data_IF_254054312451
#
_entry.id   IF_254054312451
#
_cell.length_a   1.000
_cell.length_b   1.000
_cell.length_c   1.000
_cell.angle_alpha   90.00
_cell.angle_beta   90.00
_cell.angle_gamma   90.00
#
_symmetry.space_group_name_H-M   'P 1'
#
loop_
_entity.id
_entity.type
_entity.pdbx_description
1 polymer ?
#
# COMPACT_ATOMS: atom_id res chain seq x y z
N UNK A 1 -36.90 53.52 1.89
CA UNK A 1 -35.51 54.04 2.31
C UNK A 1 -35.37 52.74 3.05
N UNK A 2 -35.29 51.05 3.20
CA UNK A 2 -34.90 50.70 4.00
C UNK A 2 -33.65 51.13 4.48
N UNK A 3 -33.62 50.75 5.75
CA UNK A 3 -32.43 51.39 6.59
C UNK A 3 -31.21 49.96 6.59
N UNK A 4 -30.10 50.56 7.16
CA UNK A 4 -28.61 49.59 7.06
C UNK A 4 -28.85 48.53 7.82
N UNK A 5 -29.40 47.96 8.57
CA UNK A 5 -30.08 46.47 9.36
C UNK A 5 -30.72 45.70 8.29
N UNK A 6 -31.25 46.59 7.51
CA UNK A 6 -31.93 45.81 6.18
C UNK A 6 -30.75 44.82 4.69
N UNK A 7 -29.45 45.70 4.62
CA UNK A 7 -28.71 45.27 4.05
C UNK A 7 -27.87 44.59 4.78
N UNK A 8 -27.54 44.14 6.23
CA UNK A 8 -26.75 43.60 6.60
C UNK A 8 -27.51 42.48 6.79
N UNK A 9 -28.62 42.25 7.02
CA UNK A 9 -29.55 40.93 6.90
C UNK A 9 -29.59 40.05 5.32
N UNK A 10 -29.56 41.21 4.31
CA UNK A 10 -28.89 40.32 2.85
C UNK A 10 -27.52 39.87 2.45
N UNK A 11 -26.57 40.59 3.12
CA UNK A 11 -25.54 40.06 3.44
C UNK A 11 -25.08 38.99 3.67
N UNK A 12 -25.38 38.62 4.99
CA UNK A 12 -25.43 37.50 5.61
C UNK A 12 -25.96 36.30 4.77
N UNK A 13 -27.44 36.84 4.64
CA UNK A 13 -27.85 35.32 3.30
C UNK A 13 -26.93 35.34 2.45
N UNK A 14 -26.61 36.19 1.59
CA UNK A 14 -25.91 36.29 0.44
C UNK A 14 -24.61 35.36 0.91
N UNK A 15 -24.00 34.99 1.89
CA UNK A 15 -22.95 34.86 2.35
C UNK A 15 -23.31 33.15 2.83
N UNK A 16 -24.26 32.88 3.05
CA UNK A 16 -24.98 31.51 3.10
C UNK A 16 -25.24 30.47 1.82
N UNK A 17 -25.64 31.15 0.72
CA UNK A 17 -25.15 30.97 -0.60
C UNK A 17 -24.66 29.74 -1.17
N UNK A 18 -23.43 31.50 -1.08
CA UNK A 18 -21.94 30.92 -1.42
C UNK A 18 -21.29 29.61 -0.93
N UNK A 19 -21.53 29.37 0.77
CA UNK A 19 -21.00 28.20 1.15
C UNK A 19 -21.93 26.66 0.48
N UNK A 20 -22.74 27.33 -0.11
CA UNK A 20 -23.97 25.88 -0.34
C UNK A 20 -23.24 25.87 -1.91
N UNK A 21 -22.57 26.41 -3.06
CA UNK A 21 -22.29 26.27 -3.96
C UNK A 21 -21.20 25.57 -4.13
N UNK A 22 -20.08 25.33 -3.05
CA UNK A 22 -18.84 24.80 -2.84
C UNK A 22 -19.80 23.04 -3.19
N UNK A 23 -20.55 22.89 -3.28
CA UNK A 23 -20.70 21.12 -3.08
C UNK A 23 -21.30 20.78 -4.74
N UNK A 24 -21.33 21.41 -5.59
CA UNK A 24 -21.15 21.01 -7.08
C UNK A 24 -20.16 20.62 -7.93
N UNK A 25 -18.95 21.27 -7.31
CA UNK A 25 -17.96 20.83 -7.80
C UNK A 25 -17.25 19.27 -7.78
N UNK A 26 -18.15 18.44 -7.41
CA UNK A 26 -17.49 16.42 -7.26
C UNK A 26 -17.93 16.13 -8.57
N UNK A 27 -19.06 16.49 -9.53
CA UNK A 27 -19.25 15.64 -10.68
C UNK A 27 -18.44 16.18 -11.88
N UNK A 28 -17.15 16.52 -12.14
CA UNK A 28 -17.10 16.94 -13.20
C UNK A 28 -15.59 16.10 -13.31
N UNK A 29 -14.92 15.18 -12.71
CA UNK A 29 -13.94 14.38 -12.54
C UNK A 29 -14.43 13.12 -12.65
N UNK A 30 -15.24 12.62 -13.89
CA UNK A 30 -15.56 11.27 -14.30
C UNK A 30 -16.08 11.31 -15.99
N UNK A 31 -15.44 12.48 -16.57
CA UNK A 31 -15.50 11.84 -18.08
C UNK A 31 -13.96 12.21 -18.80
N UNK A 32 -13.06 11.00 -18.12
CA UNK A 32 -12.04 10.86 -18.91
C UNK A 32 -12.22 9.18 -19.51
N UNK A 33 -12.20 9.34 -21.20
CA UNK A 33 -12.89 7.45 -21.00
C UNK A 33 -10.85 6.91 -20.51
N UNK A 34 -11.43 6.06 -19.64
CA UNK A 34 -10.51 4.99 -18.77
C UNK A 34 -9.84 4.04 -19.41
N UNK A 35 -9.76 4.31 -20.75
CA UNK A 35 -8.13 3.20 -21.57
C UNK A 35 -6.85 3.67 -21.00
N UNK A 36 -6.69 3.93 -19.76
CA UNK A 36 -5.47 4.40 -19.19
C UNK A 36 -4.74 2.94 -19.67
N UNK A 37 -4.10 2.58 -20.15
CA UNK A 37 -3.25 1.37 -20.22
C UNK A 37 -1.99 1.62 -18.52
N UNK A 38 -2.39 0.55 -17.59
CA UNK A 38 -1.80 1.02 -16.42
C UNK A 38 -0.27 1.23 -16.60
N UNK A 39 0.22 0.53 -17.56
CA UNK A 39 1.97 0.52 -17.93
C UNK A 39 1.76 2.00 -17.99
N UNK A 40 1.46 2.75 -19.37
CA UNK A 40 1.86 3.86 -19.55
C UNK A 40 1.45 5.19 -18.21
N UNK A 41 0.28 4.74 -17.91
CA UNK A 41 0.49 5.85 -16.46
C UNK A 41 1.84 5.61 -15.89
N UNK A 42 1.66 4.36 -15.40
CA UNK A 42 3.31 3.95 -14.35
C UNK A 42 4.54 4.72 -15.27
N UNK A 43 4.83 4.58 -15.96
CA UNK A 43 5.95 4.83 -17.17
C UNK A 43 5.76 6.68 -17.17
N UNK A 44 4.36 7.40 -17.32
CA UNK A 44 4.80 8.28 -17.50
C UNK A 44 4.93 9.32 -15.66
N UNK A 45 4.16 8.45 -14.92
CA UNK A 45 4.40 9.14 -13.40
C UNK A 45 6.17 8.75 -12.98
N UNK A 46 6.78 8.05 -13.44
CA UNK A 46 7.96 7.76 -13.17
C UNK A 46 8.76 8.56 -13.73
N UNK A 47 8.52 8.72 -15.04
CA UNK A 47 9.57 9.74 -15.68
C UNK A 47 8.93 11.28 -15.16
N UNK A 48 8.23 11.61 -15.07
CA UNK A 48 8.07 12.99 -14.10
C UNK A 48 8.98 13.05 -12.23
N UNK A 49 8.83 12.24 -12.06
CA UNK A 49 9.59 11.74 -10.36
C UNK A 49 11.18 11.58 -10.61
N UNK A 50 11.55 11.33 -11.67
CA UNK A 50 13.14 11.06 -11.99
C UNK A 50 13.33 12.69 -12.45
N UNK A 51 12.44 13.30 -13.49
CA UNK A 51 12.69 14.32 -13.67
C UNK A 51 13.06 16.18 -12.46
N UNK A 52 12.06 15.34 -11.35
CA UNK A 52 11.93 16.44 -9.95
C UNK A 52 13.35 15.68 -9.29
N UNK A 53 13.23 14.86 -9.34
CA UNK A 53 15.01 14.06 -8.52
C UNK A 53 16.21 14.71 -8.80
N UNK A 54 16.25 14.65 -10.28
CA UNK A 54 17.64 15.54 -10.82
C UNK A 54 17.58 17.16 -10.66
N UNK A 55 16.35 17.53 -10.48
CA UNK A 55 16.53 19.07 -9.82
C UNK A 55 16.84 19.53 -8.75
N UNK A 56 16.09 18.38 -7.79
CA UNK A 56 16.36 18.28 -6.48
C UNK A 56 16.91 17.28 -5.22
N UNK A 57 18.30 17.00 -5.37
CA UNK A 57 19.20 15.78 -5.38
C UNK A 57 18.47 15.72 -3.33
N UNK A 58 17.84 16.83 -2.51
CA UNK A 58 17.62 16.03 -1.29
C UNK A 58 16.67 14.73 -1.06
N UNK A 59 15.67 15.07 -2.29
CA UNK A 59 14.56 14.17 -2.16
C UNK A 59 14.78 12.46 -3.00
N UNK A 60 16.06 12.22 -3.31
CA UNK A 60 16.47 10.66 -3.96
C UNK A 60 16.30 10.16 -2.80
N UNK A 61 17.23 10.27 -1.20
CA UNK A 61 17.22 9.41 -0.57
C UNK A 61 15.88 8.61 0.13
N UNK A 62 15.08 10.23 -0.01
CA UNK A 62 12.86 9.54 0.25
C UNK A 62 12.73 8.43 -0.50
N UNK A 63 12.46 9.18 -1.84
CA UNK A 63 12.71 7.61 -2.68
C UNK A 63 12.72 6.41 -2.47
N UNK A 64 14.13 6.56 -2.56
CA UNK A 64 15.20 5.16 -1.87
C UNK A 64 14.33 4.19 -0.61
N UNK A 65 14.22 5.24 0.01
CA UNK A 65 13.31 4.48 1.32
C UNK A 65 12.13 4.28 1.15
N UNK A 66 11.47 5.11 0.03
CA UNK A 66 9.43 5.25 -0.44
C UNK A 66 9.53 3.50 -0.89
N UNK A 67 10.39 3.42 -1.65
CA UNK A 67 10.81 2.74 -3.02
C UNK A 67 10.66 0.86 -2.39
N UNK A 68 12.06 1.11 -1.30
CA UNK A 68 12.50 0.14 -0.58
C UNK A 68 11.50 -0.27 0.27
N UNK A 69 10.89 0.60 1.13
CA UNK A 69 9.69 0.02 2.06
C UNK A 69 8.70 -0.65 1.27
N UNK A 70 8.07 0.05 0.19
CA UNK A 70 7.05 -0.50 -0.54
C UNK A 70 7.45 -1.87 -1.34
N UNK A 71 8.42 -2.37 -1.73
CA UNK A 71 9.29 -3.59 -2.26
C UNK A 71 9.19 -4.14 -1.13
N UNK A 72 10.13 -3.92 -0.72
CA UNK A 72 9.88 -4.92 1.02
C UNK A 72 8.80 -5.34 1.28
N UNK A 73 7.81 -4.34 1.78
CA UNK A 73 6.55 -5.04 2.05
C UNK A 73 5.53 -5.96 1.16
N UNK A 74 5.73 -5.87 -0.20
CA UNK A 74 4.97 -6.63 -0.81
C UNK A 74 6.10 -8.20 -0.87
N UNK A 75 7.73 -8.02 -0.85
CA UNK A 75 8.14 -9.35 -1.05
C UNK A 75 8.03 -9.98 0.33
N UNK A 76 7.64 -9.36 1.47
CA UNK A 76 7.90 -9.62 2.66
C UNK A 76 6.06 -10.51 2.95
N UNK A 77 4.90 -10.21 2.58
CA UNK A 77 3.64 -10.73 2.30
C UNK A 77 3.71 -11.49 1.51
N UNK A 78 4.38 -11.44 0.28
CA UNK A 78 4.58 -13.04 -0.69
C UNK A 78 5.09 -13.92 -0.26
N UNK A 79 6.74 -13.68 0.53
CA UNK A 79 7.15 -14.54 1.03
C UNK A 79 6.14 -15.35 2.09
N UNK A 80 5.65 -14.70 3.11
CA UNK A 80 4.98 -15.23 3.94
C UNK A 80 3.54 -16.02 3.32
N UNK A 81 3.22 -15.97 2.14
CA UNK A 81 2.20 -16.44 1.66
C UNK A 81 2.73 -17.53 1.11
N UNK A 82 4.03 -17.64 0.50
CA UNK A 82 4.79 -19.03 -0.22
C UNK A 82 5.23 -19.84 1.25
N UNK A 83 5.95 -19.35 2.10
CA UNK A 83 6.76 -20.19 3.28
C UNK A 83 5.69 -20.47 4.33
N UNK A 84 4.96 -19.96 4.78
CA UNK A 84 4.02 -20.10 6.10
C UNK A 84 3.30 -21.59 6.11
N UNK A 85 3.72 -22.90 7.46
CA UNK A 85 3.64 -23.98 6.80
C UNK A 85 2.27 -23.86 7.47
N UNK A 86 1.45 -22.74 8.23
CA UNK A 86 0.11 -23.00 8.52
C UNK A 86 -1.30 -22.65 7.45
N UNK A 87 -0.72 -22.13 5.90
CA UNK A 87 -1.41 -22.38 5.08
C UNK A 87 -1.06 -23.41 4.14
N UNK A 88 -2.21 -23.91 4.09
CA UNK A 88 -1.81 -25.28 2.96
C UNK A 88 -2.21 -24.81 1.47
N UNK A 89 -1.01 -24.65 0.68
CA UNK A 89 -1.24 -24.57 -0.84
C UNK A 89 -1.69 -25.52 -1.53
N UNK A 90 -1.49 -27.07 -1.44
CA UNK A 90 -1.30 -28.11 -1.70
C UNK A 90 -2.47 -29.04 -1.20
N UNK A 91 -3.89 -28.59 -1.53
CA UNK A 91 -4.96 -29.20 -0.55
C UNK A 91 -5.03 -30.69 -0.63
N UNK A 92 -4.64 -31.10 -2.01
CA UNK A 92 -4.73 -32.49 -2.59
C UNK A 92 -4.00 -33.47 -2.25
N UNK A 93 -2.66 -33.52 -2.31
CA UNK A 93 -0.88 -34.44 -1.82
C UNK A 93 -0.53 -33.74 -0.83
N UNK A 94 -0.63 -32.61 0.09
CA UNK A 94 -0.07 -33.01 1.13
C UNK A 94 -1.74 -31.34 2.13
N UNK A 95 -2.64 -32.51 2.79
CA UNK A 95 -3.64 -32.15 3.33
C UNK A 95 -3.51 -31.36 4.92
N UNK A 96 -2.06 -31.67 5.16
CA UNK A 96 -1.32 -31.42 6.72
C UNK A 96 -0.48 -30.82 5.95
N UNK A 97 0.05 -29.59 5.83
CA UNK A 97 1.55 -28.59 5.30
C UNK A 97 2.43 -28.79 5.95
N UNK A 98 2.40 -29.48 7.90
CA UNK A 98 3.58 -29.65 8.66
C UNK A 98 3.90 -30.93 8.44
N UNK A 99 3.18 -31.83 7.48
CA UNK A 99 4.27 -32.85 7.23
C UNK A 99 5.40 -33.26 6.73
N UNK A 100 5.80 -32.40 6.27
CA UNK A 100 7.36 -32.02 5.20
C UNK A 100 8.11 -31.43 6.04
N UNK A 101 8.04 -30.85 7.15
CA UNK A 101 8.84 -29.75 7.72
C UNK A 101 9.41 -30.61 8.39
N UNK A 102 11.34 -30.56 8.37
CA UNK A 102 12.39 -30.91 9.16
C UNK A 102 12.05 -30.05 10.65
N UNK A 103 13.18 -30.51 11.80
CA UNK A 103 13.69 -29.58 13.07
C UNK A 103 14.16 -28.59 13.04
N UNK A 104 14.55 -28.64 11.79
CA UNK A 104 16.00 -27.53 10.87
C UNK A 104 15.18 -26.44 9.93
N UNK A 105 14.11 -26.42 9.83
CA UNK A 105 13.49 -25.68 8.66
C UNK A 105 12.72 -25.06 9.69
N UNK A 106 13.85 -23.42 8.96
CA UNK A 106 13.15 -22.04 9.43
C UNK A 106 12.06 -21.42 8.77
N UNK A 107 10.97 -21.15 9.34
CA UNK A 107 9.94 -20.75 9.11
C UNK A 107 10.16 -19.32 9.15
N UNK A 108 10.78 -18.85 10.01
CA UNK A 108 10.84 -17.05 10.39
C UNK A 108 12.14 -16.74 9.31
N UNK A 109 11.81 -15.21 8.61
CA UNK A 109 12.54 -15.16 7.72
C UNK A 109 14.14 -14.94 8.63
N UNK A 110 14.29 -14.70 9.94
CA UNK A 110 15.30 -14.47 10.43
C UNK A 110 15.75 -14.96 11.57
N UNK A 111 16.42 -15.61 12.48
CA UNK A 111 16.57 -16.11 13.80
C UNK A 111 17.98 -15.19 14.20
N UNK A 112 17.53 -14.79 15.30
CA UNK A 112 19.00 -14.18 15.73
C UNK A 112 19.31 -14.86 16.73
N UNK A 113 19.14 -15.66 18.00
CA UNK A 113 19.65 -16.57 18.91
C UNK A 113 19.39 -17.65 18.75
N UNK A 114 18.79 -18.14 17.29
CA UNK A 114 18.33 -19.82 17.90
C UNK A 114 19.50 -20.53 16.30
N UNK A 115 20.14 -21.35 16.86
CA UNK A 115 20.65 -21.99 16.04
C UNK A 115 20.27 -23.34 15.41
N UNK A 116 19.20 -23.54 14.22
CA UNK A 116 18.75 -24.51 13.71
C UNK A 116 19.19 -25.58 13.51
N UNK A 117 20.42 -25.55 12.95
CA UNK A 117 21.41 -26.40 12.55
C UNK A 117 22.00 -27.58 13.64
N UNK A 118 21.99 -27.10 15.00
CA UNK A 118 21.88 -28.14 15.97
C UNK A 118 20.81 -29.06 16.72
N UNK A 119 19.53 -28.31 16.16
CA UNK A 119 18.55 -29.05 16.82
C UNK A 119 18.29 -30.39 15.97
N UNK A 120 17.47 -31.51 17.04
CA UNK A 120 17.09 -32.60 16.31
C UNK A 120 15.91 -32.66 16.66
N UNK A 121 14.79 -33.99 16.41
CA UNK A 121 14.21 -34.25 16.75
C UNK A 121 13.79 -34.99 17.66
N UNK A 122 12.96 -34.54 18.68
CA UNK A 122 13.21 -35.50 20.14
C UNK A 122 11.61 -36.27 19.73
N UNK A 123 11.31 -37.38 19.26
CA UNK A 123 10.21 -37.74 19.18
C UNK A 123 10.28 -38.81 18.01
N UNK A 124 8.98 -39.86 17.81
CA UNK A 124 9.04 -40.46 16.93
C UNK A 124 8.73 -40.10 15.59
N UNK A 125 9.06 -40.62 14.39
CA UNK A 125 8.50 -40.40 13.16
C UNK A 125 7.14 -40.38 12.59
N UNK A 126 6.20 -39.73 12.95
CA UNK A 126 4.81 -39.97 12.36
C UNK A 126 4.94 -39.57 10.86
#
# INVERSE_FOLDING_TARGET
>A
MPGKLGQLVTLRDQQAEDESGGWHAEHVYNKTPLKVNVCASVATTLCLIIGQAKKHSSLIPLFVFIGAGGTGAALYTCAWHLFNPGVSRDRKNNPEPWNPLGPNDQYKFYSVNVDYSKWKKEGPDF
#
